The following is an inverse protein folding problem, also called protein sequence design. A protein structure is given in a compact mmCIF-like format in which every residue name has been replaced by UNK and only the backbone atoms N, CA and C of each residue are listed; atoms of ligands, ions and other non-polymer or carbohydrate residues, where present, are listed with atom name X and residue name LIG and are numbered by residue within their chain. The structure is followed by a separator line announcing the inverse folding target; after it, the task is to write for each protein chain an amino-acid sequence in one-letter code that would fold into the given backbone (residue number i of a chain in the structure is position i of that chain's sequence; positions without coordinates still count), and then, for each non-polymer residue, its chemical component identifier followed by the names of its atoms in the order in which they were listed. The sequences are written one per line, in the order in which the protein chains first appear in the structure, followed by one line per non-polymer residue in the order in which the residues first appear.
data_IF_031192077504
#
_entry.id   IF_031192077504
#
_cell.length_a   1.000
_cell.length_b   1.000
_cell.length_c   1.000
_cell.angle_alpha   90.00
_cell.angle_beta   90.00
_cell.angle_gamma   90.00
#
_symmetry.space_group_name_H-M   'P 1'
#
loop_
_entity.id
_entity.type
_entity.pdbx_description
1 polymer ?
#
# COMPACT_ATOMS: atom_id res chain seq x y z
N UNK A 1 -13.09 13.04 -53.07
CA UNK A 1 -13.42 12.61 -51.77
C UNK A 1 -13.31 11.06 -51.02
N UNK A 2 -12.32 10.14 -51.95
CA UNK A 2 -11.88 9.41 -50.93
C UNK A 2 -10.63 9.30 -49.95
N UNK A 3 -10.23 10.62 -50.07
CA UNK A 3 -8.98 10.56 -49.03
C UNK A 3 -9.09 11.20 -47.59
N UNK A 4 -10.59 11.62 -47.68
CA UNK A 4 -11.64 12.25 -46.32
C UNK A 4 -11.93 11.53 -45.30
N UNK A 5 -12.36 10.06 -46.41
CA UNK A 5 -12.88 8.83 -45.22
C UNK A 5 -11.97 8.32 -44.91
N UNK A 6 -10.87 7.61 -45.53
CA UNK A 6 -9.30 6.77 -44.96
C UNK A 6 -8.64 7.93 -43.66
N UNK A 7 -8.91 9.08 -44.11
CA UNK A 7 -8.29 9.86 -42.37
C UNK A 7 -9.20 10.25 -41.20
N UNK A 8 -10.36 9.76 -41.85
CA UNK A 8 -11.45 9.64 -40.48
C UNK A 8 -11.45 8.28 -40.15
N UNK A 9 -11.23 7.37 -40.68
CA UNK A 9 -11.02 5.80 -40.39
C UNK A 9 -9.91 5.78 -39.61
N UNK A 10 -8.68 6.08 -39.96
CA UNK A 10 -7.42 5.92 -39.18
C UNK A 10 -7.45 7.23 -37.58
N UNK A 11 -8.25 8.43 -37.57
CA UNK A 11 -8.73 8.92 -36.49
C UNK A 11 -9.08 8.02 -35.82
N UNK A 12 -10.38 7.62 -35.72
CA UNK A 12 -11.58 6.95 -34.97
C UNK A 12 -10.43 5.45 -34.67
N UNK A 13 -9.64 5.25 -35.56
CA UNK A 13 -8.60 3.30 -35.19
C UNK A 13 -7.84 4.46 -34.03
N UNK A 14 -7.22 5.47 -34.04
CA UNK A 14 -6.74 5.95 -32.95
C UNK A 14 -7.32 6.15 -31.95
N UNK A 15 -8.44 6.90 -32.08
CA UNK A 15 -8.93 7.38 -30.64
C UNK A 15 -9.43 6.14 -29.82
N UNK A 16 -9.46 5.05 -30.27
CA UNK A 16 -9.77 3.12 -29.42
C UNK A 16 -9.00 3.13 -29.21
N UNK A 17 -7.75 3.08 -29.35
CA UNK A 17 -6.18 2.60 -29.07
C UNK A 17 -5.79 3.39 -27.09
N UNK A 18 -6.27 4.79 -27.51
CA UNK A 18 -5.89 5.34 -26.05
C UNK A 18 -6.87 4.87 -25.10
N UNK A 19 -8.08 4.63 -25.15
CA UNK A 19 -9.13 3.81 -23.99
C UNK A 19 -8.14 2.84 -23.31
N UNK A 20 -8.10 2.12 -24.40
CA UNK A 20 -7.74 0.23 -24.36
C UNK A 20 -6.07 0.76 -23.23
N UNK A 21 -5.53 1.88 -23.50
CA UNK A 21 -4.06 1.80 -22.68
C UNK A 21 -4.46 2.54 -21.35
N UNK A 22 -5.35 3.50 -21.15
CA UNK A 22 -5.67 3.94 -19.58
C UNK A 22 -6.72 2.59 -18.80
N UNK A 23 -7.33 1.52 -19.51
CA UNK A 23 -7.61 0.49 -19.06
C UNK A 23 -6.63 -0.83 -18.37
N UNK A 24 -5.83 -0.98 -19.13
CA UNK A 24 -4.81 -2.09 -18.71
C UNK A 24 -3.85 -1.08 -17.86
N UNK A 25 -3.89 0.33 -17.53
CA UNK A 25 -3.06 1.05 -16.46
C UNK A 25 -3.37 0.90 -15.04
N UNK A 26 -5.23 0.50 -14.81
CA UNK A 26 -5.61 0.51 -13.55
C UNK A 26 -5.50 -1.04 -13.29
N UNK A 27 -5.44 -2.21 -14.16
CA UNK A 27 -5.16 -3.92 -13.87
C UNK A 27 -3.82 -4.27 -13.75
N UNK A 28 -3.12 -3.69 -14.51
CA UNK A 28 -1.67 -3.50 -13.96
C UNK A 28 -0.51 -2.64 -13.35
N UNK A 29 -1.32 -2.41 -11.91
CA UNK A 29 -0.22 -2.50 -11.16
C UNK A 29 0.64 -3.28 -10.71
N UNK A 30 2.16 -3.93 -11.53
CA UNK A 30 2.47 -4.98 -10.91
C UNK A 30 2.46 -5.12 -9.07
N UNK A 31 1.47 -6.36 -8.60
CA UNK A 31 1.77 -6.06 -7.02
C UNK A 31 3.60 -5.89 -6.91
N UNK A 32 4.12 -4.82 -5.46
CA UNK A 32 4.98 -5.39 -5.45
C UNK A 32 5.38 -6.35 -4.52
N UNK A 33 7.17 -6.76 -4.96
CA UNK A 33 7.75 -8.03 -4.47
C UNK A 33 7.60 -7.62 -3.05
N UNK A 34 7.85 -8.71 -2.45
CA UNK A 34 8.02 -8.68 -0.85
C UNK A 34 8.66 -7.64 -0.19
N UNK A 35 10.28 -8.06 -1.05
CA UNK A 35 11.65 -7.29 -0.61
C UNK A 35 11.12 -6.02 -1.39
N UNK A 36 10.61 -5.06 -2.24
CA UNK A 36 9.69 -3.91 -2.32
C UNK A 36 8.71 -2.94 -1.46
N UNK A 37 7.99 -4.13 -0.57
CA UNK A 37 7.28 -3.74 0.31
C UNK A 37 7.86 -3.59 1.48
N UNK A 38 9.11 -4.72 1.89
CA UNK A 38 9.10 -4.40 3.51
C UNK A 38 10.38 -3.23 3.11
N UNK A 39 10.99 -2.94 1.95
CA UNK A 39 12.21 -1.97 2.10
C UNK A 39 11.70 -0.40 2.24
N UNK A 40 9.64 -0.53 1.27
CA UNK A 40 9.17 0.71 1.66
C UNK A 40 8.71 1.26 3.17
N UNK A 41 8.26 0.41 3.66
CA UNK A 41 7.74 0.17 5.13
C UNK A 41 8.97 0.59 5.95
N UNK A 42 10.10 -0.34 6.12
CA UNK A 42 11.59 0.44 6.55
C UNK A 42 11.91 2.13 6.76
N UNK A 43 11.62 2.33 5.19
CA UNK A 43 12.03 3.78 4.83
C UNK A 43 11.23 5.16 5.63
N UNK A 44 9.84 4.02 5.63
CA UNK A 44 8.48 5.45 6.21
C UNK A 44 8.82 4.61 7.89
N UNK A 45 8.84 3.75 8.19
CA UNK A 45 9.17 3.73 10.02
C UNK A 45 10.68 4.55 10.14
N UNK A 46 11.65 4.67 9.54
CA UNK A 46 12.87 5.03 9.77
C UNK A 46 12.83 7.03 9.90
N UNK A 47 12.29 7.17 9.16
CA UNK A 47 11.36 8.39 8.29
C UNK A 47 10.70 9.11 10.06
N UNK A 48 10.01 7.97 10.36
CA UNK A 48 9.02 9.13 11.16
C UNK A 48 10.12 8.44 13.09
N UNK A 49 10.21 7.73 13.11
CA UNK A 49 11.10 7.19 14.07
C UNK A 49 12.42 7.53 14.40
N UNK A 50 12.97 8.33 13.35
CA UNK A 50 14.52 7.90 13.31
C UNK A 50 15.56 6.93 13.52
N UNK A 51 15.24 5.88 13.12
CA UNK A 51 15.63 4.58 13.56
C UNK A 51 17.31 4.48 13.51
N UNK A 52 18.22 3.71 14.16
CA UNK A 52 19.65 3.34 13.70
C UNK A 52 19.56 2.09 12.72
N UNK A 53 20.64 2.49 12.39
CA UNK A 53 21.11 0.84 11.33
C UNK A 53 20.52 -0.49 11.54
N UNK A 54 21.24 -0.67 13.19
CA UNK A 54 20.73 -2.09 13.58
C UNK A 54 19.03 -2.13 13.55
N UNK A 55 18.76 -1.32 14.38
CA UNK A 55 16.94 -0.89 14.10
C UNK A 55 16.40 -1.47 12.65
N UNK A 56 17.09 -0.76 11.72
CA UNK A 56 16.01 -0.09 10.29
C UNK A 56 16.74 -2.08 9.23
N UNK A 57 17.82 -2.56 9.89
CA UNK A 57 18.13 -3.81 9.59
C UNK A 57 16.81 -4.92 10.12
N UNK A 58 16.61 -4.82 11.15
CA UNK A 58 15.60 -5.59 11.71
C UNK A 58 14.12 -5.37 11.65
N UNK A 59 13.52 -4.04 10.89
CA UNK A 59 12.54 -3.50 10.98
C UNK A 59 12.34 -4.28 9.04
N UNK A 60 13.61 -4.01 8.64
CA UNK A 60 13.36 -4.32 7.20
C UNK A 60 13.13 -6.28 6.90
N UNK A 61 13.94 -7.08 7.90
CA UNK A 61 13.70 -8.45 7.76
C UNK A 61 12.14 -9.02 8.69
N UNK A 62 11.57 -7.77 9.55
CA UNK A 62 10.50 -8.51 10.28
C UNK A 62 9.51 -8.21 8.85
N UNK A 63 9.51 -6.59 8.49
CA UNK A 63 8.49 -6.73 6.99
C UNK A 63 8.64 -7.75 6.22
N UNK A 64 9.88 -8.52 5.60
CA UNK A 64 10.12 -8.90 4.79
C UNK A 64 9.38 -10.44 4.79
N UNK A 65 9.49 -11.17 6.18
CA UNK A 65 8.84 -11.85 6.72
C UNK A 65 7.46 -12.27 6.56
N UNK A 66 7.08 -10.69 7.01
CA UNK A 66 5.23 -10.80 6.99
C UNK A 66 5.16 -10.50 5.77
N UNK A 67 5.60 -9.55 4.83
CA UNK A 67 5.37 -9.78 3.26
C UNK A 67 4.72 -11.33 2.48
N UNK A 68 5.65 -12.30 3.20
CA UNK A 68 6.01 -12.96 2.61
C UNK A 68 5.43 -14.04 2.76
N UNK A 69 5.17 -13.78 4.23
CA UNK A 69 3.89 -15.38 4.68
C UNK A 69 2.31 -14.78 4.19
N UNK A 70 2.14 -13.13 3.85
CA UNK A 70 1.10 -12.91 2.78
C UNK A 70 1.36 -13.34 1.91
N UNK A 71 2.03 -13.58 1.36
CA UNK A 71 1.99 -14.52 -0.43
C UNK A 71 1.00 -15.94 -0.34
N UNK A 72 1.60 -16.32 1.04
CA UNK A 72 1.06 -17.97 0.95
C UNK A 72 -0.47 -17.94 1.63
N UNK A 73 -0.87 -16.83 2.28
CA UNK A 73 -1.89 -17.17 2.92
C UNK A 73 -2.78 -15.56 3.01
N UNK A 74 -3.95 -15.25 2.86
CA UNK A 74 -4.36 -14.32 2.47
C UNK A 74 -5.72 -13.98 3.18
N UNK A 75 -5.85 -14.99 3.92
CA UNK A 75 -7.45 -14.54 5.11
C UNK A 75 -7.91 -13.63 6.17
N UNK A 76 -8.62 -13.05 5.80
CA UNK A 76 -8.69 -11.88 6.91
C UNK A 76 -8.51 -12.25 8.29
N UNK A 77 -8.62 -13.04 9.00
CA UNK A 77 -8.34 -13.67 10.16
C UNK A 77 -6.85 -13.70 10.53
N UNK A 78 -6.33 -14.44 9.48
CA UNK A 78 -4.73 -14.45 9.24
C UNK A 78 -4.17 -13.26 8.73
N UNK A 79 -4.62 -12.15 8.06
CA UNK A 79 -3.81 -11.04 7.92
C UNK A 79 -4.04 -9.82 9.40
N UNK A 80 -5.26 -10.25 10.35
CA UNK A 80 -4.97 -9.87 11.62
C UNK A 80 -4.07 -10.06 12.70
N UNK A 81 -4.41 -11.59 12.74
CA UNK A 81 -3.17 -12.33 13.47
C UNK A 81 -1.65 -11.72 12.95
N UNK A 82 -1.30 -11.93 11.93
CA UNK A 82 -0.23 -11.17 11.10
C UNK A 82 -0.09 -10.47 11.67
N UNK A 83 -1.00 -9.27 11.30
CA UNK A 83 -0.65 -7.46 11.76
C UNK A 83 -0.41 -7.34 13.43
N UNK A 84 -1.13 -8.35 14.23
CA UNK A 84 -0.36 -8.04 16.06
C UNK A 84 0.68 -8.49 16.10
N UNK A 85 1.02 -9.94 15.14
CA UNK A 85 2.00 -10.18 15.38
C UNK A 85 3.55 -9.34 14.90
N UNK A 86 3.60 -8.69 14.07
CA UNK A 86 4.35 -7.66 13.45
C UNK A 86 4.53 -6.73 14.29
N UNK A 87 3.54 -6.26 14.69
CA UNK A 87 3.41 -5.39 15.69
C UNK A 87 4.08 -5.33 17.35
N UNK A 88 3.94 -5.99 17.70
CA UNK A 88 4.45 -6.53 19.27
C UNK A 88 5.96 -6.63 18.62
N UNK A 89 6.83 -7.80 17.72
CA UNK A 89 7.68 -7.70 17.12
C UNK A 89 8.78 -6.91 16.90
N UNK A 90 7.75 -5.68 15.99
CA UNK A 90 8.27 -4.58 16.15
C UNK A 90 8.90 -3.26 17.36
N UNK A 91 7.48 -3.51 18.33
CA UNK A 91 7.61 -2.69 19.62
C UNK A 91 8.57 -2.74 20.13
N UNK A 92 8.72 -4.52 20.16
CA UNK A 92 10.64 -4.77 21.20
C UNK A 92 11.32 -4.79 21.01
N UNK A 93 11.95 -3.96 19.86
CA UNK A 93 13.28 -3.30 19.10
C UNK A 93 12.99 -2.00 18.96
N UNK A 94 11.91 -1.33 19.57
CA UNK A 94 11.88 0.26 19.76
C UNK A 94 12.14 0.58 20.70
N UNK A 95 13.20 1.76 21.23
CA UNK A 95 12.80 2.72 22.32
C UNK A 95 11.14 2.85 23.34
N UNK A 96 11.31 3.20 24.39
CA UNK A 96 10.23 3.80 24.48
C UNK A 96 8.88 5.08 24.06
N UNK A 97 10.03 5.86 23.58
CA UNK A 97 10.09 6.88 22.91
C UNK A 97 9.48 6.48 21.67
N UNK A 98 10.04 5.93 20.43
CA UNK A 98 9.47 4.92 19.65
C UNK A 98 8.61 4.50 19.42
N UNK A 99 8.42 3.38 20.60
CA UNK A 99 6.97 3.01 20.88
C UNK A 99 5.67 3.75 21.02
N UNK A 100 6.02 5.09 21.78
CA UNK A 100 4.74 5.86 22.14
C UNK A 100 4.80 6.34 20.45
N UNK A 101 5.13 7.05 19.53
CA UNK A 101 5.33 7.55 18.50
C UNK A 101 4.50 6.63 17.67
N UNK A 102 4.99 5.11 17.77
CA UNK A 102 4.38 4.00 16.28
C UNK A 102 2.99 3.77 16.93
N UNK A 103 2.69 4.08 18.13
CA UNK A 103 1.19 3.67 18.66
C UNK A 103 0.59 4.60 18.66
N UNK A 104 0.98 6.11 18.45
CA UNK A 104 0.30 7.36 18.30
C UNK A 104 -0.38 7.12 17.19
N UNK A 105 0.58 6.36 16.47
CA UNK A 105 0.32 6.74 14.79
C UNK A 105 -0.62 5.84 14.13
N UNK A 106 -0.81 4.65 14.89
CA UNK A 106 -1.43 3.60 14.27
C UNK A 106 -3.24 4.32 14.96
N UNK A 107 -3.35 5.41 16.02
CA UNK A 107 -4.29 5.81 16.45
C UNK A 107 -4.93 7.03 15.89
N UNK A 108 -3.95 7.71 15.35
CA UNK A 108 -4.47 8.80 14.86
C UNK A 108 -5.15 8.65 13.39
N UNK A 109 -6.61 8.81 13.40
CA UNK A 109 -7.47 8.39 12.90
C UNK A 109 -7.06 8.89 11.25
N UNK A 110 -7.09 8.13 10.39
CA UNK A 110 -6.72 8.30 8.83
C UNK A 110 -7.88 9.37 8.13
N UNK A 111 -7.78 10.09 7.79
CA UNK A 111 -8.44 11.57 7.28
C UNK A 111 -9.50 10.54 6.30
N UNK A 112 -9.49 9.29 5.58
CA UNK A 112 -10.36 8.83 4.67
C UNK A 112 -11.28 8.24 5.68
N UNK A 113 -11.16 7.76 6.67
CA UNK A 113 -11.66 7.04 7.61
C UNK A 113 -12.54 7.92 8.05
N UNK A 114 -12.09 9.27 8.80
CA UNK A 114 -13.05 10.09 9.14
C UNK A 114 -14.12 10.64 8.42
N UNK A 115 -14.07 10.04 6.65
CA UNK A 115 -15.32 11.16 6.08
C UNK A 115 -16.47 10.31 7.12
N UNK A 116 -17.19 10.76 7.57
CA UNK A 116 -18.67 10.47 8.41
C UNK A 116 -19.32 9.85 7.00
N UNK A 117 -19.72 8.11 7.01
CA UNK A 117 -20.82 8.37 6.07
C UNK A 117 -22.10 8.68 6.69
N UNK A 118 -22.11 9.69 5.89
CA UNK A 118 -23.72 10.59 6.04
C UNK A 118 -24.15 9.28 5.85
N UNK A 119 -24.60 8.85 6.89
CA UNK A 119 -25.88 7.69 7.11
C UNK A 119 -27.16 9.48 6.89
N UNK A 120 -27.32 9.11 5.75
CA UNK A 120 -28.82 9.83 5.48
C UNK A 120 -29.69 9.44 6.50
N UNK A 121 -29.62 9.44 7.75
CA UNK A 121 -30.56 8.96 8.98
C UNK A 121 -32.19 9.35 8.63
N UNK A 122 -32.99 8.46 8.21
CA UNK A 122 -34.18 8.79 8.69
C UNK A 122 -34.82 9.61 7.98
N UNK A 123 -34.50 9.43 6.95
CA UNK A 123 -36.13 10.16 5.89
C UNK A 123 -36.42 9.21 5.12
#
# INVERSE_FOLDING_TARGET
MRTRMKNILLILLMAMSSVLVMAQNDEFRPSRTPEEEALKQTEMLSRELALSEQQRDTVYRIHLKYARLRQVSNTRAEGLARLNAMTKELLAIMTPEQQEAFLNKQIEPHPRRMQPRLVKVGQ
#
